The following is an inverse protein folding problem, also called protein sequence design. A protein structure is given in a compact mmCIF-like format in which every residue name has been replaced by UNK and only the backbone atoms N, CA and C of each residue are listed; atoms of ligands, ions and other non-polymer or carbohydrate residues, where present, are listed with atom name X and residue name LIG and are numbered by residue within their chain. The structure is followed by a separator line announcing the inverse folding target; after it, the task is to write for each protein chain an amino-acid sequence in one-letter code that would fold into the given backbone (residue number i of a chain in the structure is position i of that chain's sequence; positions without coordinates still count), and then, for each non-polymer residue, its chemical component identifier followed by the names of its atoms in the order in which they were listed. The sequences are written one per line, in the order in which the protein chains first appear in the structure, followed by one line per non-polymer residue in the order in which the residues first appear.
data_IF_768974355894
#
_entry.id   IF_768974355894
#
_cell.length_a   1.000
_cell.length_b   1.000
_cell.length_c   1.000
_cell.angle_alpha   90.00
_cell.angle_beta   90.00
_cell.angle_gamma   90.00
#
_symmetry.space_group_name_H-M   'P 1'
#
loop_
_entity.id
_entity.type
_entity.pdbx_description
1 polymer ?
#
# COMPACT_ATOMS: atom_id res chain seq x y z
N UNK A 1 -55.28 -9.15 -12.36
CA UNK A 1 -53.68 -9.24 -12.22
C UNK A 1 -52.50 -8.43 -12.45
N UNK A 2 -51.91 -7.70 -10.85
CA UNK A 2 -50.69 -6.95 -11.19
C UNK A 2 -49.56 -7.92 -12.10
N UNK A 3 -49.01 -7.99 -12.58
CA UNK A 3 -47.82 -8.91 -13.51
C UNK A 3 -46.97 -8.81 -12.47
N UNK A 4 -46.61 -9.96 -12.14
CA UNK A 4 -45.38 -10.40 -10.91
C UNK A 4 -44.22 -9.61 -11.83
N UNK A 5 -43.41 -8.40 -11.44
CA UNK A 5 -41.98 -8.29 -11.58
C UNK A 5 -40.82 -9.16 -11.98
N UNK A 6 -39.92 -9.20 -13.43
CA UNK A 6 -39.38 -10.33 -13.00
C UNK A 6 -38.24 -9.93 -11.97
N UNK A 7 -37.38 -11.43 -11.76
CA UNK A 7 -36.34 -11.02 -10.48
C UNK A 7 -35.13 -10.35 -11.34
N UNK A 8 -34.86 -9.49 -10.24
CA UNK A 8 -34.15 -8.26 -10.39
C UNK A 8 -32.31 -9.13 -9.69
N UNK A 9 -31.51 -8.99 -10.51
CA UNK A 9 -30.28 -9.71 -9.80
C UNK A 9 -29.62 -8.67 -9.31
N UNK A 10 -28.59 -8.78 -7.98
CA UNK A 10 -27.92 -8.06 -7.47
C UNK A 10 -26.59 -8.39 -7.28
N UNK A 11 -25.75 -7.80 -7.47
CA UNK A 11 -24.12 -8.20 -7.34
C UNK A 11 -24.12 -7.16 -6.09
N UNK A 12 -23.26 -7.80 -4.88
CA UNK A 12 -22.56 -6.98 -3.65
C UNK A 12 -21.00 -7.22 -3.76
N UNK A 13 -20.20 -6.03 -3.65
CA UNK A 13 -19.19 -6.14 -3.37
C UNK A 13 -18.54 -5.90 -1.92
N UNK A 14 -17.85 -6.96 -1.11
CA UNK A 14 -17.67 -6.61 0.69
C UNK A 14 -15.87 -6.37 0.31
N UNK A 15 -15.68 -5.11 1.00
CA UNK A 15 -14.63 -5.06 1.18
C UNK A 15 -14.30 -5.03 2.54
N UNK A 16 -13.03 -6.42 2.63
CA UNK A 16 -13.12 -7.11 3.95
C UNK A 16 -11.59 -6.35 4.94
N UNK A 17 -10.72 -5.57 4.15
CA UNK A 17 -9.32 -4.97 4.16
C UNK A 17 -9.31 -3.72 4.63
N UNK A 18 -10.72 -2.78 5.39
CA UNK A 18 -10.66 -1.90 6.10
C UNK A 18 -10.59 -1.82 7.61
N UNK A 19 -9.88 -1.02 8.49
CA UNK A 19 -10.01 -1.22 9.90
C UNK A 19 -11.11 -0.36 10.40
N UNK A 20 -11.43 -1.27 11.52
CA UNK A 20 -12.20 -0.46 12.16
C UNK A 20 -11.96 0.83 12.73
N UNK A 21 -10.52 1.49 12.68
CA UNK A 21 -9.55 2.58 13.38
C UNK A 21 -8.40 2.61 11.56
N UNK A 22 -8.59 4.27 11.38
CA UNK A 22 -7.64 4.75 10.39
C UNK A 22 -8.02 3.95 8.54
N UNK A 23 -6.86 3.53 8.38
CA UNK A 23 -7.04 3.27 6.49
C UNK A 23 -6.34 1.79 6.32
N UNK A 24 -6.78 1.62 4.85
CA UNK A 24 -6.24 0.00 4.58
C UNK A 24 -4.99 0.44 4.42
N UNK A 25 -3.99 -0.64 4.88
CA UNK A 25 -2.33 -0.56 4.71
C UNK A 25 -2.14 -0.28 3.22
N UNK A 26 -2.57 -0.82 2.05
CA UNK A 26 -1.95 -0.60 0.60
C UNK A 26 -3.56 -0.30 0.35
N UNK A 27 -3.31 0.65 -0.76
CA UNK A 27 -4.51 1.26 -1.41
C UNK A 27 -5.26 0.41 -3.05
N UNK A 28 -4.01 -0.72 -3.61
CA UNK A 28 -3.85 -1.12 -4.12
C UNK A 28 -5.17 -2.26 -4.42
N UNK A 29 -5.65 -2.78 -3.29
CA UNK A 29 -6.74 -3.84 -3.14
C UNK A 29 -8.33 -2.25 -2.89
N UNK A 30 -7.96 -1.42 -2.63
CA UNK A 30 -9.33 -0.68 -3.13
C UNK A 30 -9.49 0.08 -4.33
N UNK A 31 -8.10 0.37 -5.50
CA UNK A 31 -8.42 0.16 -6.40
C UNK A 31 -8.94 -0.51 -7.27
N UNK A 32 -8.43 -1.60 -7.14
CA UNK A 32 -9.04 -3.00 -7.76
C UNK A 32 -10.33 -3.04 -7.62
N UNK A 33 -11.23 -2.74 -6.42
CA UNK A 33 -12.15 -2.44 -6.32
C UNK A 33 -13.13 -1.39 -7.18
N UNK A 34 -12.37 -0.34 -7.28
CA UNK A 34 -13.05 0.37 -7.66
C UNK A 34 -12.71 0.28 -9.17
N UNK A 35 -12.21 -0.73 -9.87
CA UNK A 35 -12.16 -0.98 -11.40
C UNK A 35 -12.87 -1.90 -11.69
N UNK A 36 -12.89 -2.99 -10.68
CA UNK A 36 -14.27 -3.89 -10.84
C UNK A 36 -15.68 -3.30 -10.78
N UNK A 37 -15.98 -2.59 -10.05
CA UNK A 37 -16.86 -1.32 -9.63
C UNK A 37 -17.58 -0.98 -11.10
N UNK A 38 -16.19 0.02 -11.78
CA UNK A 38 -16.36 0.59 -13.04
C UNK A 38 -16.61 -0.63 -13.90
N UNK A 39 -16.14 -1.27 -14.28
CA UNK A 39 -16.10 -2.57 -14.85
C UNK A 39 -17.44 -2.81 -15.28
N UNK A 40 -17.97 -3.36 -13.86
CA UNK A 40 -19.68 -3.83 -13.73
C UNK A 40 -20.30 -2.86 -14.48
N UNK A 41 -20.40 -1.73 -13.91
CA UNK A 41 -21.17 -0.53 -14.59
C UNK A 41 -21.02 -0.63 -15.80
N UNK A 42 -20.12 -0.54 -16.53
CA UNK A 42 -19.99 -0.29 -17.78
C UNK A 42 -20.73 -1.52 -18.96
N UNK A 43 -20.15 -2.68 -18.10
CA UNK A 43 -21.33 -4.00 -18.35
C UNK A 43 -22.20 -4.29 -18.84
N UNK A 44 -23.00 -3.66 -17.29
CA UNK A 44 -24.26 -3.34 -17.55
C UNK A 44 -24.66 -2.42 -17.01
N UNK A 45 -24.62 -1.08 -17.62
CA UNK A 45 -25.87 0.13 -17.51
C UNK A 45 -27.04 -0.22 -16.76
N UNK A 46 -27.02 0.65 -15.15
CA UNK A 46 -28.37 0.23 -14.80
C UNK A 46 -28.68 1.02 -13.98
N UNK A 47 -29.07 1.63 -12.95
CA UNK A 47 -29.38 2.29 -11.73
C UNK A 47 -27.96 3.01 -11.34
N UNK A 48 -28.27 3.60 -10.09
CA UNK A 48 -27.39 4.27 -9.44
C UNK A 48 -26.42 3.04 -8.35
N UNK A 49 -25.21 3.23 -8.43
CA UNK A 49 -24.20 2.57 -7.26
C UNK A 49 -24.49 2.56 -6.37
N UNK A 50 -25.28 2.01 -5.11
CA UNK A 50 -25.05 2.15 -3.72
C UNK A 50 -24.15 1.65 -3.14
N UNK A 51 -23.29 2.77 -2.42
CA UNK A 51 -22.36 2.39 -1.74
C UNK A 51 -22.57 2.46 -0.16
N UNK A 52 -22.24 2.12 0.53
CA UNK A 52 -22.71 1.94 2.20
C UNK A 52 -21.40 1.64 3.10
N UNK A 53 -20.82 2.16 4.35
CA UNK A 53 -20.43 1.68 5.42
C UNK A 53 -21.59 1.02 6.45
N UNK A 54 -21.10 2.23 7.95
CA UNK A 54 -21.77 1.79 9.05
C UNK A 54 -23.01 3.69 9.02
N UNK A 55 -21.98 4.48 9.16
CA UNK A 55 -22.87 5.87 9.19
C UNK A 55 -23.31 6.53 7.54
N UNK A 56 -22.23 5.71 6.88
CA UNK A 56 -22.14 6.26 5.68
C UNK A 56 -21.56 7.41 5.09
N UNK A 57 -20.02 8.11 5.48
CA UNK A 57 -19.83 9.34 5.74
C UNK A 57 -18.08 8.93 5.44
N UNK A 58 -17.81 8.24 6.35
CA UNK A 58 -16.06 7.84 6.03
C UNK A 58 -15.45 7.04 5.04
N UNK A 59 -15.86 5.59 5.25
CA UNK A 59 -15.18 4.61 4.00
C UNK A 59 -16.19 5.19 3.24
N UNK A 60 -17.01 5.57 2.99
CA UNK A 60 -17.85 5.57 1.98
C UNK A 60 -17.70 6.80 0.99
N UNK A 61 -17.36 8.08 2.07
CA UNK A 61 -17.08 9.15 1.04
C UNK A 61 -15.19 9.30 0.53
N UNK A 62 -14.84 8.01 0.89
CA UNK A 62 -13.35 8.08 0.86
C UNK A 62 -13.55 7.19 -0.50
N UNK A 63 -14.22 6.17 -0.57
CA UNK A 63 -14.17 5.26 -1.87
C UNK A 63 -15.10 6.10 -3.09
N UNK A 64 -16.01 6.89 -2.96
CA UNK A 64 -16.77 7.84 -4.19
C UNK A 64 -15.88 8.76 -4.60
N UNK A 65 -14.94 9.44 -3.45
CA UNK A 65 -14.47 10.46 -3.63
C UNK A 65 -13.06 9.82 -4.64
N UNK A 66 -12.47 8.71 -4.30
CA UNK A 66 -11.73 7.84 -5.46
C UNK A 66 -12.02 8.10 -6.51
N UNK A 67 -12.98 7.03 -6.43
CA UNK A 67 -13.38 6.87 -7.76
C UNK A 67 -13.81 8.06 -9.05
N UNK A 68 -14.02 9.29 -8.29
CA UNK A 68 -14.61 10.23 -9.11
C UNK A 68 -13.72 11.01 -9.59
N UNK A 69 -12.26 10.89 -8.52
CA UNK A 69 -10.93 12.11 -8.70
C UNK A 69 -9.85 10.79 -9.77
N UNK A 70 -10.12 9.56 -9.70
CA UNK A 70 -9.33 9.02 -10.77
C UNK A 70 -9.60 8.86 -12.28
N UNK A 71 -11.41 9.30 -12.26
CA UNK A 71 -12.29 9.32 -13.39
C UNK A 71 -11.33 11.05 -14.08
N UNK A 72 -11.46 11.93 -12.76
CA UNK A 72 -11.12 13.25 -12.68
C UNK A 72 -9.70 13.41 -13.87
N UNK A 73 -8.75 12.83 -13.09
CA UNK A 73 -6.87 12.69 -13.22
C UNK A 73 -6.78 12.07 -14.55
N UNK A 74 -7.57 11.12 -14.96
CA UNK A 74 -7.53 10.51 -16.49
C UNK A 74 -8.32 11.15 -17.54
N UNK A 75 -8.89 11.91 -17.19
CA UNK A 75 -9.99 12.72 -17.98
C UNK A 75 -9.21 14.11 -18.70
N UNK A 76 -8.61 14.82 -17.23
CA UNK A 76 -8.38 16.45 -16.83
C UNK A 76 -6.81 16.36 -17.19
N UNK A 77 -6.68 15.53 -16.86
CA UNK A 77 -4.70 15.53 -16.25
C UNK A 77 -4.58 16.26 -15.18
N UNK A 78 -5.87 16.64 -14.13
CA UNK A 78 -5.62 17.22 -13.38
C UNK A 78 -6.49 16.69 -12.02
N UNK A 79 -6.39 17.19 -10.65
CA UNK A 79 -6.82 16.44 -9.41
C UNK A 79 -7.33 17.03 -8.45
N UNK A 80 -8.50 17.71 -7.90
CA UNK A 80 -8.50 18.67 -7.01
C UNK A 80 -9.45 18.17 -6.04
N UNK A 81 -8.71 17.42 -5.10
CA UNK A 81 -9.28 16.33 -3.88
C UNK A 81 -9.72 17.62 -2.88
N UNK A 82 -9.83 18.85 -2.91
CA UNK A 82 -10.11 19.34 -1.60
C UNK A 82 -11.31 20.16 -2.29
N UNK A 83 -11.84 20.23 -3.89
CA UNK A 83 -12.91 20.50 -3.83
C UNK A 83 -14.01 19.54 -4.34
N UNK A 84 -13.56 18.47 -4.63
CA UNK A 84 -14.40 17.10 -4.67
C UNK A 84 -14.62 16.74 -3.31
N UNK A 85 -13.78 16.88 -2.26
CA UNK A 85 -14.47 16.31 -0.29
C UNK A 85 -15.73 17.36 -0.15
N UNK A 86 -15.13 18.80 -0.50
CA UNK A 86 -16.23 19.69 -0.24
C UNK A 86 -17.58 19.38 -1.12
N UNK A 87 -17.49 19.50 -2.26
CA UNK A 87 -18.62 18.76 -3.18
C UNK A 87 -19.45 17.91 -2.17
N UNK A 88 -18.98 16.82 -1.69
CA UNK A 88 -18.96 15.50 -1.46
C UNK A 88 -19.69 15.98 0.00
N UNK A 89 -19.22 17.00 0.68
CA UNK A 89 -20.11 17.72 2.09
C UNK A 89 -21.20 18.54 1.89
N UNK A 90 -21.66 19.21 0.93
CA UNK A 90 -22.41 19.46 0.62
C UNK A 90 -23.65 18.73 0.15
N UNK A 91 -23.46 17.63 -0.29
CA UNK A 91 -24.59 16.78 -0.80
C UNK A 91 -24.93 16.09 0.81
N UNK A 92 -23.80 15.48 1.11
CA UNK A 92 -24.30 14.63 2.22
C UNK A 92 -22.59 15.09 3.89
N UNK A 93 -23.29 15.55 5.29
CA UNK A 93 -22.35 15.91 5.99
C UNK A 93 -21.54 15.13 6.06
N UNK A 94 -19.96 15.81 6.43
CA UNK A 94 -18.89 14.98 6.81
C UNK A 94 -18.58 13.81 6.29
N UNK A 95 -18.52 13.51 4.73
CA UNK A 95 -17.59 12.99 3.91
C UNK A 95 -16.81 12.67 3.51
N UNK A 96 -15.60 12.00 3.56
CA UNK A 96 -14.33 11.75 4.42
C UNK A 96 -14.45 12.37 5.68
N UNK A 97 -14.53 11.40 6.67
CA UNK A 97 -14.65 11.88 7.96
C UNK A 97 -13.52 12.25 8.70
N UNK A 98 -12.00 11.70 8.51
CA UNK A 98 -10.53 11.80 9.43
C UNK A 98 -10.39 12.36 8.44
N UNK A 99 -8.59 12.92 9.22
CA UNK A 99 -7.68 13.02 8.11
C UNK A 99 -6.82 12.27 7.58
N UNK A 100 -6.84 10.98 8.10
CA UNK A 100 -6.20 9.73 7.82
C UNK A 100 -7.00 9.58 6.42
N UNK A 101 -8.26 9.46 6.62
CA UNK A 101 -8.80 9.38 5.00
C UNK A 101 -8.92 9.87 4.05
N UNK A 102 -8.38 11.50 4.47
CA UNK A 102 -8.10 12.75 3.63
C UNK A 102 -6.64 12.23 2.82
N UNK A 103 -6.29 12.21 3.74
CA UNK A 103 -4.24 11.67 3.16
C UNK A 103 -4.49 10.77 2.42
N UNK A 104 -5.39 9.74 2.89
CA UNK A 104 -4.98 8.28 1.82
C UNK A 104 -5.68 8.30 0.85
N UNK A 105 -6.59 9.44 0.22
CA UNK A 105 -6.89 9.80 -0.85
C UNK A 105 -5.96 10.24 -1.61
N UNK A 106 -4.59 11.15 -1.17
CA UNK A 106 -3.90 11.66 -2.06
C UNK A 106 -2.67 9.68 -2.09
N UNK A 107 -2.70 9.56 -1.60
CA UNK A 107 -1.77 8.21 -1.70
C UNK A 107 -2.40 7.12 -2.78
N UNK A 108 -3.80 6.55 -2.32
CA UNK A 108 -4.33 5.98 -3.48
C UNK A 108 -4.36 6.85 -4.79
N UNK A 109 -4.51 7.88 -4.87
CA UNK A 109 -4.27 8.59 -5.88
C UNK A 109 -3.21 8.30 -6.94
N UNK A 110 -2.47 8.76 -6.27
CA UNK A 110 -0.84 8.87 -6.51
C UNK A 110 -0.47 7.14 -7.26
N UNK A 111 -1.07 6.53 -6.72
CA UNK A 111 -0.99 4.94 -6.88
C UNK A 111 -1.74 4.53 -8.07
N UNK A 112 -2.79 5.30 -8.03
CA UNK A 112 -3.87 4.51 -9.41
C UNK A 112 -3.86 5.67 -10.66
N UNK A 113 -3.09 6.39 -10.18
CA UNK A 113 -2.25 7.47 -11.72
C UNK A 113 -1.11 7.40 -12.19
N UNK A 114 0.23 7.08 -10.90
CA UNK A 114 1.07 6.80 -11.81
C UNK A 114 1.28 5.41 -12.29
N UNK A 115 0.04 3.86 -11.56
CA UNK A 115 1.16 2.58 -11.92
C UNK A 115 -0.34 2.00 -12.58
N UNK A 116 -1.32 2.60 -13.21
CA UNK A 116 -2.50 2.00 -13.41
C UNK A 116 -2.87 0.89 -12.94
N UNK A 117 -3.32 -0.31 -13.69
CA UNK A 117 -3.51 -1.65 -13.45
C UNK A 117 -2.34 -2.29 -13.93
N UNK A 118 -1.43 -2.92 -13.39
CA UNK A 118 -0.29 -3.73 -13.65
C UNK A 118 -0.64 -5.20 -13.67
N UNK A 119 -1.76 -5.41 -13.51
CA UNK A 119 -2.02 -7.07 -12.96
C UNK A 119 -1.77 -7.60 -14.40
N UNK A 120 -1.11 -8.91 -14.34
CA UNK A 120 -1.40 -9.61 -15.45
C UNK A 120 -2.09 -11.15 -15.36
N UNK A 121 -2.51 -11.32 -16.05
CA UNK A 121 -3.37 -13.12 -16.22
C UNK A 121 -2.29 -14.16 -16.75
N UNK A 122 -1.99 -15.13 -15.91
CA UNK A 122 -1.63 -16.09 -15.33
C UNK A 122 -0.79 -16.48 -17.25
N UNK A 123 -2.19 -16.84 -18.22
CA UNK A 123 -1.83 -17.25 -19.51
C UNK A 123 -0.69 -15.86 -20.16
N UNK A 124 -0.93 -14.47 -19.67
CA UNK A 124 -0.14 -13.61 -20.78
C UNK A 124 1.31 -13.06 -20.05
N UNK A 125 2.00 -13.59 -19.00
CA UNK A 125 2.44 -13.53 -18.39
C UNK A 125 4.25 -13.60 -19.35
N UNK A 126 4.01 -14.66 -20.15
CA UNK A 126 4.83 -14.94 -21.31
C UNK A 126 4.93 -14.06 -22.08
N UNK A 127 3.72 -13.82 -22.95
CA UNK A 127 3.61 -12.11 -23.73
C UNK A 127 4.17 -11.02 -22.95
N UNK A 128 3.91 -10.78 -22.17
CA UNK A 128 4.37 -9.42 -21.06
C UNK A 128 5.89 -9.41 -21.15
N UNK A 129 6.49 -10.36 -20.64
CA UNK A 129 7.99 -10.81 -20.78
C UNK A 129 8.38 -10.50 -21.86
N UNK A 130 8.20 -10.77 -22.82
CA UNK A 130 8.73 -10.47 -24.38
C UNK A 130 8.58 -9.05 -24.70
N UNK A 131 7.53 -8.71 -24.28
CA UNK A 131 7.19 -7.33 -24.35
C UNK A 131 7.95 -6.19 -23.52
N UNK A 132 8.06 -6.67 -22.92
CA UNK A 132 9.25 -5.53 -21.66
C UNK A 132 11.03 -5.56 -22.33
N UNK A 133 11.21 -6.69 -22.61
CA UNK A 133 12.67 -7.05 -23.22
C UNK A 133 12.66 -6.36 -24.74
N UNK A 134 12.05 -6.48 -25.09
CA UNK A 134 12.11 -5.96 -26.79
C UNK A 134 11.82 -4.43 -26.78
N UNK A 135 10.87 -3.75 -25.96
CA UNK A 135 11.34 -2.60 -25.77
C UNK A 135 12.74 -1.98 -25.45
N UNK A 136 13.58 -2.43 -24.22
CA UNK A 136 14.72 -2.01 -24.32
C UNK A 136 16.03 -1.74 -25.55
N UNK A 137 15.72 -2.60 -26.71
CA UNK A 137 16.95 -2.77 -27.99
C UNK A 137 16.16 -1.53 -29.02
N UNK A 138 15.09 -0.67 -28.89
CA UNK A 138 14.81 0.43 -29.56
C UNK A 138 15.17 1.68 -29.18
N UNK A 139 15.95 1.27 -28.02
CA UNK A 139 16.68 3.16 -27.32
C UNK A 139 15.91 4.11 -26.86
N UNK A 140 14.39 3.80 -27.12
CA UNK A 140 13.46 4.70 -26.02
C UNK A 140 13.36 4.26 -24.69
N UNK A 141 13.38 4.84 -23.62
CA UNK A 141 12.70 4.48 -21.76
C UNK A 141 12.34 3.21 -22.24
N UNK A 142 12.41 2.01 -22.11
CA UNK A 142 11.78 0.64 -21.88
C UNK A 142 10.77 0.49 -21.26
N UNK A 143 9.59 0.20 -21.56
CA UNK A 143 8.39 0.01 -20.81
C UNK A 143 8.83 -0.46 -18.95
N UNK A 144 9.85 -1.64 -18.94
CA UNK A 144 10.59 -1.95 -17.68
C UNK A 144 11.07 -0.68 -16.84
N UNK A 145 11.71 0.23 -17.71
CA UNK A 145 12.26 1.32 -17.07
C UNK A 145 11.26 2.30 -16.68
N UNK A 146 10.40 2.00 -17.45
CA UNK A 146 9.15 3.58 -16.37
C UNK A 146 8.52 2.43 -15.75
N UNK A 147 7.90 1.23 -15.46
CA UNK A 147 7.58 0.72 -14.36
C UNK A 147 8.60 0.99 -12.89
N UNK A 148 9.97 0.55 -13.90
CA UNK A 148 10.71 0.70 -12.25
C UNK A 148 10.77 2.07 -11.78
N UNK A 149 10.70 3.23 -12.79
CA UNK A 149 10.95 4.59 -12.31
C UNK A 149 9.79 4.84 -11.42
N UNK A 150 8.21 4.50 -11.63
CA UNK A 150 6.91 5.25 -11.04
C UNK A 150 7.24 3.35 -9.65
N UNK A 151 8.51 2.66 -9.30
CA UNK A 151 8.44 2.58 -8.16
C UNK A 151 9.55 3.03 -7.00
N UNK A 152 10.46 4.04 -7.73
CA UNK A 152 11.83 4.88 -7.27
C UNK A 152 10.85 6.43 -6.57
N UNK A 153 9.67 6.54 -7.23
CA UNK A 153 8.82 7.71 -6.95
C UNK A 153 8.25 7.21 -5.57
N UNK A 154 7.45 5.86 -4.91
CA UNK A 154 6.68 5.54 -4.47
C UNK A 154 7.71 5.39 -2.86
N UNK A 155 8.84 4.77 -3.23
CA UNK A 155 9.80 4.77 -2.65
C UNK A 155 10.46 6.15 -1.53
N UNK A 156 10.42 7.18 -2.84
CA UNK A 156 10.78 8.24 -2.10
C UNK A 156 9.86 8.96 -1.20
N UNK A 157 8.17 8.77 -1.56
CA UNK A 157 7.58 8.47 -0.57
C UNK A 157 7.68 7.80 1.44
N UNK A 158 7.87 7.15 0.72
CA UNK A 158 7.88 5.81 2.12
C UNK A 158 9.43 6.51 2.92
N UNK A 159 10.21 6.99 2.31
CA UNK A 159 11.45 7.82 2.80
C UNK A 159 11.15 9.01 3.68
N UNK A 160 10.13 9.21 3.94
CA UNK A 160 9.30 10.34 4.64
C UNK A 160 8.86 9.92 5.80
N UNK A 161 8.49 8.62 6.07
CA UNK A 161 8.16 7.99 7.49
C UNK A 161 9.41 8.15 8.27
N UNK A 162 9.04 8.38 9.41
CA UNK A 162 9.63 8.80 10.75
C UNK A 162 11.01 7.50 11.10
N UNK A 163 12.47 7.78 10.92
CA UNK A 163 13.05 6.64 11.28
C UNK A 163 14.07 7.26 12.86
N UNK A 164 12.83 7.69 13.76
CA UNK A 164 13.87 8.10 14.64
C UNK A 164 14.68 7.68 16.03
N UNK A 165 14.42 6.21 15.88
CA UNK A 165 15.58 5.43 16.41
C UNK A 165 16.67 4.47 16.09
N UNK A 166 16.18 4.47 14.66
CA UNK A 166 17.81 4.33 13.81
C UNK A 166 18.51 5.54 13.55
N UNK A 167 17.96 6.57 13.76
CA UNK A 167 18.74 8.18 13.96
C UNK A 167 19.47 8.20 15.11
N UNK A 168 19.36 7.85 16.15
CA UNK A 168 19.57 8.12 17.47
C UNK A 168 21.19 8.03 17.49
N UNK A 169 22.21 8.51 17.82
CA UNK A 169 23.81 8.62 17.67
C UNK A 169 24.64 7.06 18.34
N UNK A 170 23.70 6.30 19.39
CA UNK A 170 23.87 5.39 19.52
C UNK A 170 23.89 4.01 18.94
N UNK A 171 22.69 4.01 17.73
CA UNK A 171 22.10 3.31 16.88
C UNK A 171 22.98 2.93 15.18
N UNK A 172 24.11 4.53 15.47
CA UNK A 172 24.11 4.90 13.65
C UNK A 172 25.06 3.85 13.65
N UNK A 173 26.29 3.54 14.09
CA UNK A 173 26.90 2.60 14.09
C UNK A 173 26.23 0.74 13.47
N UNK A 174 25.05 0.84 13.72
CA UNK A 174 24.12 -0.57 13.39
C UNK A 174 24.02 -0.63 12.73
N UNK A 175 23.73 0.47 11.71
CA UNK A 175 23.24 0.67 9.94
C UNK A 175 24.31 0.77 9.08
N UNK A 176 24.32 -0.73 8.12
CA UNK A 176 25.38 -1.02 7.45
C UNK A 176 25.37 0.54 6.15
N UNK A 177 24.31 1.04 6.10
CA UNK A 177 23.91 2.36 4.79
C UNK A 177 23.64 2.92 5.86
N UNK A 178 23.86 4.29 5.97
CA UNK A 178 23.66 5.23 6.75
C UNK A 178 21.72 6.10 5.90
N UNK A 179 21.70 5.52 4.60
CA UNK A 179 20.02 5.77 3.49
C UNK A 179 19.19 4.96 3.81
N UNK A 180 19.50 3.57 4.47
CA UNK A 180 18.48 2.21 4.27
C UNK A 180 18.15 2.39 5.92
N UNK A 181 17.29 3.22 6.67
CA UNK A 181 17.25 2.99 7.82
C UNK A 181 15.32 2.59 7.73
N UNK A 182 15.03 1.63 9.00
CA UNK A 182 14.23 1.05 9.28
C UNK A 182 12.95 2.75 9.94
N UNK A 183 11.80 2.42 8.99
CA UNK A 183 10.70 3.33 9.63
C UNK A 183 10.12 3.09 11.41
N UNK A 184 10.27 3.81 11.77
CA UNK A 184 9.72 3.88 13.04
C UNK A 184 7.89 2.41 13.53
N UNK A 185 7.72 2.80 12.18
CA UNK A 185 6.05 1.85 12.06
C UNK A 185 6.41 0.40 11.78
N UNK A 186 7.36 -0.13 11.31
CA UNK A 186 7.31 -0.96 10.79
C UNK A 186 8.86 -1.93 11.22
N UNK A 187 9.59 -1.44 12.45
CA UNK A 187 10.72 -2.05 12.87
C UNK A 187 10.36 -3.15 14.11
N UNK A 188 11.10 -4.18 14.48
CA UNK A 188 11.20 -4.72 15.23
C UNK A 188 11.51 -4.39 16.82
N UNK A 189 11.29 -4.72 17.85
CA UNK A 189 11.19 -3.99 19.15
C UNK A 189 12.11 -5.10 20.14
N UNK A 190 13.26 -5.38 20.39
CA UNK A 190 13.95 -6.27 20.85
C UNK A 190 14.00 -6.38 22.46
N UNK A 191 13.11 -7.31 22.95
CA UNK A 191 12.64 -7.55 24.22
C UNK A 191 13.57 -8.17 25.13
N UNK A 192 14.47 -9.16 25.02
CA UNK A 192 15.36 -10.06 25.25
C UNK A 192 17.31 -9.19 24.79
N UNK A 193 16.96 -8.61 24.49
CA UNK A 193 18.58 -7.31 24.05
C UNK A 193 17.59 -6.12 24.51
N UNK A 194 18.95 -5.37 26.23
CA UNK A 194 18.58 -4.25 26.80
C UNK A 194 19.59 -3.25 26.09
N UNK A 195 19.48 -2.08 26.20
CA UNK A 195 20.53 -1.07 26.38
C UNK A 195 20.62 -1.14 27.86
N UNK A 196 21.83 -0.27 28.10
CA UNK A 196 22.47 -0.27 29.92
C UNK A 196 21.26 1.05 30.55
N UNK A 197 20.29 1.75 29.76
CA UNK A 197 19.32 2.07 30.39
C UNK A 197 17.63 1.63 30.75
N UNK A 198 17.89 -0.03 30.33
CA UNK A 198 16.71 -0.95 30.45
C UNK A 198 16.17 -0.77 29.49
N UNK A 199 16.21 0.00 28.18
CA UNK A 199 15.52 0.46 27.07
C UNK A 199 15.39 -0.83 25.97
N UNK A 200 14.74 -1.54 25.24
CA UNK A 200 14.69 -2.37 23.76
C UNK A 200 16.05 -2.27 22.94
N UNK A 201 16.94 -3.14 22.51
CA UNK A 201 18.03 -2.78 21.72
C UNK A 201 17.28 -2.74 20.83
N UNK A 202 18.51 -1.88 19.82
CA UNK A 202 17.71 -1.53 18.35
C UNK A 202 18.29 -2.30 17.13
N UNK A 203 18.11 -3.24 16.54
CA UNK A 203 18.64 -3.79 15.36
C UNK A 203 18.10 -2.99 13.68
N UNK A 204 18.69 -2.84 12.68
CA UNK A 204 17.86 -2.34 11.36
C UNK A 204 17.33 -3.81 10.81
N UNK A 205 16.12 -3.57 10.96
CA UNK A 205 15.32 -4.94 10.20
C UNK A 205 13.46 -4.35 10.26
N UNK A 206 13.23 -4.57 9.45
CA UNK A 206 11.81 -4.41 9.06
C UNK A 206 10.35 -5.60 9.02
N UNK A 207 9.30 -5.90 9.53
CA UNK A 207 8.46 -6.81 9.00
C UNK A 207 7.92 -6.19 7.83
N UNK A 208 7.83 -7.27 6.92
CA UNK A 208 7.24 -7.56 5.63
C UNK A 208 5.96 -8.71 5.56
N UNK A 209 5.14 -8.62 4.67
CA UNK A 209 3.72 -9.35 4.61
C UNK A 209 4.43 -10.24 3.43
N UNK A 210 3.37 -11.61 3.86
CA UNK A 210 3.15 -12.67 2.48
C UNK A 210 2.04 -12.46 1.90
N UNK A 211 2.15 -13.34 0.68
CA UNK A 211 0.47 -13.17 0.47
C UNK A 211 -0.60 -13.52 0.77
N UNK A 212 -0.45 -14.14 2.12
CA UNK A 212 -1.51 -14.36 2.38
C UNK A 212 -1.47 -14.29 4.47
N UNK A 213 -0.41 -13.69 4.77
CA UNK A 213 0.35 -13.38 6.37
C UNK A 213 0.45 -11.84 6.74
N UNK A 214 -0.13 -10.93 7.05
CA UNK A 214 0.77 -9.84 7.56
C UNK A 214 1.89 -9.97 8.52
N UNK A 215 3.22 -9.22 8.00
CA UNK A 215 4.32 -9.03 9.18
C UNK A 215 4.57 -10.85 9.50
N UNK A 216 4.59 -11.26 8.39
CA UNK A 216 5.58 -12.79 8.81
C UNK A 216 6.49 -12.75 7.97
N UNK A 217 7.14 -11.98 7.39
CA UNK A 217 9.06 -12.12 7.07
C UNK A 217 9.32 -10.95 7.83
N UNK A 218 10.38 -11.45 8.46
CA UNK A 218 11.90 -10.46 8.72
C UNK A 218 12.74 -10.45 7.86
N UNK A 219 13.11 -8.60 7.30
CA UNK A 219 14.12 -8.42 6.36
C UNK A 219 14.96 -7.40 6.96
N UNK A 220 16.08 -7.80 7.39
CA UNK A 220 17.33 -7.48 7.79
C UNK A 220 18.72 -7.16 7.10
N UNK A 221 19.63 -6.52 7.07
CA UNK A 221 21.13 -6.35 6.65
C UNK A 221 21.69 -7.52 7.52
N UNK A 222 22.70 -7.63 6.42
CA UNK A 222 23.61 -8.76 7.25
C UNK A 222 24.31 -8.14 8.98
N UNK A 223 24.37 -8.90 9.16
CA UNK A 223 25.03 -8.61 10.89
C UNK A 223 26.41 -8.41 11.12
N UNK A 224 26.85 -7.37 11.67
CA UNK A 224 27.94 -6.87 11.97
C UNK A 224 28.29 -7.93 13.54
N UNK A 225 29.71 -8.05 13.47
CA UNK A 225 30.47 -8.79 15.08
C UNK A 225 29.70 -8.47 16.20
N UNK A 226 29.52 -6.90 15.93
CA UNK A 226 29.12 -5.50 17.08
C UNK A 226 27.56 -6.03 17.07
N UNK A 227 26.48 -6.59 16.28
CA UNK A 227 25.35 -6.83 16.33
C UNK A 227 25.10 -8.02 16.54
N UNK A 228 25.72 -9.25 16.38
CA UNK A 228 25.13 -10.49 16.31
C UNK A 228 24.33 -10.90 17.59
N UNK A 229 25.13 -10.66 19.02
CA UNK A 229 23.91 -10.71 20.20
C UNK A 229 22.39 -10.13 19.68
N UNK A 230 22.03 -9.16 18.92
CA UNK A 230 20.49 -7.93 18.56
C UNK A 230 19.78 -9.18 17.39
N UNK A 231 21.03 -9.42 17.21
CA UNK A 231 20.61 -10.49 15.57
C UNK A 231 20.00 -11.84 16.22
N UNK A 232 20.24 -12.34 16.99
CA UNK A 232 19.95 -13.70 17.47
C UNK A 232 18.54 -13.27 18.81
N UNK A 233 18.73 -11.87 19.36
CA UNK A 233 17.83 -11.61 19.97
C UNK A 233 16.71 -11.57 19.10
N UNK A 234 16.87 -10.79 17.91
CA UNK A 234 15.81 -10.36 16.91
C UNK A 234 15.19 -11.92 16.60
N UNK A 235 16.08 -13.02 16.24
CA UNK A 235 15.86 -14.52 15.84
C UNK A 235 14.80 -15.01 17.20
N UNK A 236 15.53 -14.99 18.66
CA UNK A 236 14.89 -15.33 19.58
C UNK A 236 13.48 -15.14 19.83
N UNK A 237 13.34 -13.81 19.80
CA UNK A 237 12.08 -12.71 20.67
C UNK A 237 10.48 -12.84 19.46
N UNK A 238 11.40 -12.72 18.05
CA UNK A 238 10.51 -13.11 17.03
C UNK A 238 9.87 -14.56 16.77
N UNK A 239 10.71 -16.06 17.16
CA UNK A 239 10.31 -17.62 17.12
C UNK A 239 11.34 -17.44 15.82
N UNK A 240 11.68 -16.93 15.27
CA UNK A 240 12.72 -17.19 13.62
C UNK A 240 13.21 -18.71 13.38
N UNK A 241 12.46 -19.42 12.93
CA UNK A 241 12.74 -21.01 12.87
C UNK A 241 13.76 -21.43 11.46
N UNK A 242 13.79 -20.17 10.75
CA UNK A 242 14.14 -20.56 9.10
C UNK A 242 14.91 -18.91 9.08
N UNK A 243 16.25 -19.29 8.34
CA UNK A 243 17.05 -18.14 7.87
C UNK A 243 17.54 -17.98 6.74
N UNK A 244 17.44 -17.06 5.62
CA UNK A 244 17.86 -17.39 4.60
C UNK A 244 19.00 -16.23 3.99
N UNK A 245 20.16 -16.44 3.54
CA UNK A 245 21.34 -15.99 3.73
C UNK A 245 21.41 -15.39 2.10
N UNK A 246 21.57 -14.66 1.58
CA UNK A 246 21.41 -13.75 -0.34
C UNK A 246 22.87 -13.45 -0.42
N UNK A 247 24.04 -13.75 0.89
CA UNK A 247 25.12 -13.15 0.51
C UNK A 247 25.99 -14.60 0.63
N UNK A 248 27.43 -14.20 -0.16
CA UNK A 248 28.65 -14.84 0.30
C UNK A 248 29.20 -14.63 1.50
N UNK A 249 29.25 -15.58 2.47
CA UNK A 249 29.68 -15.19 3.76
C UNK A 249 31.34 -14.88 3.93
#
# INVERSE_FOLDING_TARGET
QAGCALPRAVEQFHYLLWPDHGVPRNPSQLLCLVEVVNKRVLEAPAGPVLVHCSAGIGRTGTFIALDFLLKMGKAEGKVDVFRCVQQLREQRVSMVQTKEQYSFLYEALLEGLLCGSTGVPMESIASRVHSLRDDETSGCNSALEKEFKALQRFSELFQLLPCREAEKPRNQAKNRKPGILPADSCRPILMSSVNADGSPAYINAVFASTYTEEERIIITQLPFPTTLVDFWALVWDYTCTSLVVLNEL
#
